data_IF_347884241955
#
_entry.id   IF_347884241955
#
_cell.length_a   1.000
_cell.length_b   1.000
_cell.length_c   1.000
_cell.angle_alpha   90.00
_cell.angle_beta   90.00
_cell.angle_gamma   90.00
#
_symmetry.space_group_name_H-M   'P 1'
#
loop_
_entity.id
_entity.type
_entity.pdbx_description
1 polymer ?
#
# COMPACT_ATOMS: atom_id res chain seq x y z
N UNK A 1 14.87 -23.42 3.60
CA UNK A 1 13.52 -23.02 4.19
C UNK A 1 12.57 -22.08 3.59
N UNK A 2 11.34 -22.24 3.25
CA UNK A 2 10.30 -21.65 2.49
C UNK A 2 10.11 -20.66 2.49
N UNK A 3 10.52 -19.59 1.90
CA UNK A 3 10.52 -18.09 2.11
C UNK A 3 9.04 -17.75 2.11
N UNK A 4 8.31 -18.22 3.16
CA UNK A 4 7.00 -17.77 2.99
C UNK A 4 6.43 -16.46 2.64
N UNK A 5 5.76 -16.52 0.88
CA UNK A 5 5.45 -15.08 0.24
C UNK A 5 4.36 -14.84 1.11
N UNK A 6 5.42 -13.51 1.80
CA UNK A 6 4.18 -12.82 2.27
C UNK A 6 3.20 -11.92 1.60
N UNK A 7 2.33 -13.10 1.67
CA UNK A 7 0.82 -12.39 1.43
C UNK A 7 0.41 -11.29 2.26
N UNK A 8 0.64 -9.79 2.05
CA UNK A 8 -0.33 -9.24 2.82
C UNK A 8 -1.90 -9.45 2.12
N UNK A 9 -2.30 -10.10 2.82
CA UNK A 9 -3.93 -10.37 2.42
C UNK A 9 -4.57 -8.42 2.97
N UNK A 10 -4.82 -7.63 1.93
CA UNK A 10 -5.02 -6.57 2.32
C UNK A 10 -6.61 -6.80 2.35
N UNK A 11 -7.05 -6.96 4.03
CA UNK A 11 -8.69 -6.96 4.35
C UNK A 11 -8.67 -5.56 4.01
N UNK A 12 -9.32 -5.61 2.72
CA UNK A 12 -10.09 -4.32 2.35
C UNK A 12 -11.47 -4.71 2.88
N UNK A 13 -11.64 -4.32 4.42
CA UNK A 13 -12.64 -4.04 4.84
C UNK A 13 -13.10 -2.45 5.30
N UNK A 14 -14.32 -2.14 4.38
CA UNK A 14 -14.63 -1.27 5.04
C UNK A 14 -15.17 0.01 6.50
N UNK A 15 -13.78 1.18 5.97
CA UNK A 15 -13.91 1.50 6.61
C UNK A 15 -14.15 3.42 5.89
N UNK A 16 -15.45 3.67 5.10
CA UNK A 16 -15.82 5.04 4.79
C UNK A 16 -16.40 5.53 5.80
N UNK A 17 -16.13 6.45 6.66
CA UNK A 17 -16.68 7.81 7.34
C UNK A 17 -17.22 7.84 8.76
N UNK A 18 -16.24 6.87 9.55
CA UNK A 18 -17.28 7.22 10.83
C UNK A 18 -16.64 8.52 11.12
N UNK A 19 -16.56 9.56 11.15
CA UNK A 19 -16.26 11.05 11.73
C UNK A 19 -17.32 12.41 10.82
N UNK A 20 -18.49 12.82 11.59
CA UNK A 20 -18.72 14.26 12.28
C UNK A 20 -20.41 13.66 13.27
N UNK A 21 -19.86 14.19 14.39
CA UNK A 21 -21.45 14.50 15.17
C UNK A 21 -22.18 15.73 14.84
N UNK A 22 -23.51 15.75 14.56
CA UNK A 22 -23.92 16.91 14.98
C UNK A 22 -24.56 17.69 13.76
N UNK A 23 -25.74 17.64 12.77
CA UNK A 23 -27.23 18.26 13.46
C UNK A 23 -28.42 17.21 12.52
N UNK A 24 -29.67 17.01 13.09
CA UNK A 24 -30.36 16.66 12.35
C UNK A 24 -31.24 17.32 11.59
N UNK A 25 -30.49 17.62 10.41
CA UNK A 25 -31.47 18.09 8.61
C UNK A 25 -31.48 16.75 7.75
N UNK A 26 -33.18 17.01 7.75
CA UNK A 26 -33.65 15.86 6.81
C UNK A 26 -33.31 16.64 5.24
N UNK A 27 -32.66 15.55 4.86
CA UNK A 27 -32.62 15.44 3.26
C UNK A 27 -33.56 15.34 2.40
N UNK A 28 -34.41 16.62 1.67
CA UNK A 28 -35.42 16.68 1.06
C UNK A 28 -35.70 17.29 -0.17
N UNK A 29 -35.64 16.50 -0.77
CA UNK A 29 -36.07 16.66 -2.15
C UNK A 29 -36.29 16.47 -3.31
N UNK A 30 -36.84 16.69 -4.60
CA UNK A 30 -37.65 15.97 -5.61
C UNK A 30 -36.88 15.92 -7.19
N UNK A 31 -36.51 14.96 -7.78
CA UNK A 31 -35.95 14.95 -8.71
C UNK A 31 -36.60 15.64 -9.59
N UNK A 32 -35.58 16.38 -10.24
CA UNK A 32 -35.95 17.68 -11.58
C UNK A 32 -34.54 18.08 -12.13
N UNK A 33 -34.29 18.57 -13.35
CA UNK A 33 -33.54 18.78 -13.80
C UNK A 33 -32.26 19.64 -13.31
N UNK A 34 -32.74 20.71 -12.59
CA UNK A 34 -31.54 21.14 -11.60
C UNK A 34 -31.09 20.51 -10.51
N UNK A 35 -32.26 19.84 -9.65
CA UNK A 35 -31.67 18.44 -8.83
C UNK A 35 -30.64 17.33 -9.68
N UNK A 36 -30.90 17.30 -10.66
CA UNK A 36 -30.16 16.16 -11.01
C UNK A 36 -28.72 17.02 -11.17
N UNK A 37 -28.43 18.01 -12.15
CA UNK A 37 -27.70 18.18 -12.22
C UNK A 37 -26.72 19.07 -10.19
N UNK A 38 -27.41 19.51 -9.97
CA UNK A 38 -26.67 19.43 -8.19
C UNK A 38 -26.36 18.32 -7.63
N UNK A 39 -27.03 17.08 -7.90
CA UNK A 39 -26.79 15.79 -7.55
C UNK A 39 -25.66 15.53 -7.81
N UNK A 40 -25.66 15.15 -9.17
CA UNK A 40 -24.89 15.25 -10.07
C UNK A 40 -23.10 15.85 -9.78
N UNK A 41 -22.93 17.03 -9.98
CA UNK A 41 -22.07 18.14 -9.38
C UNK A 41 -21.58 17.63 -7.91
N UNK A 42 -22.19 17.79 -7.19
CA UNK A 42 -21.59 16.78 -5.87
C UNK A 42 -20.97 15.60 -5.37
N UNK A 43 -21.59 14.71 -6.79
CA UNK A 43 -20.90 13.19 -6.50
C UNK A 43 -19.70 13.52 -7.72
N UNK A 44 -19.52 14.01 -8.63
CA UNK A 44 -18.12 15.12 -9.05
C UNK A 44 -17.06 15.34 -8.51
N UNK A 45 -17.86 15.98 -7.81
CA UNK A 45 -16.78 17.00 -6.36
C UNK A 45 -16.22 16.22 -5.47
N UNK A 46 -17.17 15.24 -5.12
CA UNK A 46 -16.99 14.10 -3.83
C UNK A 46 -15.78 12.74 -4.45
N UNK A 47 -15.59 12.63 -5.91
CA UNK A 47 -15.05 11.51 -6.22
C UNK A 47 -13.86 12.49 -6.87
N UNK A 48 -13.48 13.57 -7.21
CA UNK A 48 -12.48 14.20 -7.63
C UNK A 48 -11.64 14.14 -6.04
N UNK A 49 -12.30 13.92 -5.15
CA UNK A 49 -11.36 14.01 -3.83
C UNK A 49 -10.49 12.76 -4.19
N UNK A 50 -11.03 12.09 -4.73
CA UNK A 50 -10.43 10.29 -4.73
C UNK A 50 -8.73 10.10 -5.82
N UNK A 51 -8.29 9.39 -6.10
CA UNK A 51 -7.33 9.29 -7.47
C UNK A 51 -8.44 8.86 -8.45
N UNK A 52 -8.80 9.22 -8.62
CA UNK A 52 -9.90 8.83 -9.94
C UNK A 52 -9.36 9.53 -11.35
N UNK A 53 -9.18 8.68 -12.55
CA UNK A 53 -9.26 9.64 -13.67
C UNK A 53 -10.68 10.33 -13.93
N UNK A 54 -10.65 11.32 -14.97
CA UNK A 54 -11.56 12.28 -15.28
C UNK A 54 -13.16 11.16 -15.93
N UNK A 55 -12.68 10.21 -16.53
CA UNK A 55 -13.43 9.22 -16.68
C UNK A 55 -14.23 8.53 -16.19
N UNK A 56 -13.06 7.94 -14.77
CA UNK A 56 -13.84 7.39 -13.73
C UNK A 56 -15.07 7.75 -12.81
N UNK A 57 -14.35 9.45 -12.68
CA UNK A 57 -15.39 10.22 -12.31
C UNK A 57 -16.60 10.37 -12.79
N UNK A 58 -16.46 10.72 -13.88
CA UNK A 58 -17.70 10.90 -14.20
C UNK A 58 -18.75 9.55 -14.46
N UNK A 59 -17.97 8.06 -14.93
CA UNK A 59 -19.15 6.89 -15.33
C UNK A 59 -19.15 6.93 -13.62
N UNK A 60 -19.11 6.69 -12.46
CA UNK A 60 -19.31 6.44 -11.22
C UNK A 60 -20.12 7.68 -11.09
N UNK A 61 -19.75 9.21 -11.13
CA UNK A 61 -21.13 9.64 -10.46
C UNK A 61 -22.21 9.59 -11.45
N UNK A 62 -22.30 9.27 -12.69
CA UNK A 62 -23.55 9.25 -12.99
C UNK A 62 -23.95 7.34 -13.07
N UNK A 63 -23.47 6.34 -12.73
CA UNK A 63 -24.01 5.36 -11.90
C UNK A 63 -24.19 5.73 -10.38
N UNK A 64 -23.72 6.25 -9.57
CA UNK A 64 -24.28 6.66 -8.15
C UNK A 64 -25.83 6.82 -8.53
N UNK A 65 -25.78 8.12 -8.97
CA UNK A 65 -27.21 9.62 -9.76
C UNK A 65 -28.37 8.39 -10.34
N UNK A 66 -28.18 7.37 -11.04
CA UNK A 66 -28.49 6.48 -11.85
C UNK A 66 -29.26 5.52 -10.54
N UNK A 67 -28.65 5.14 -9.71
CA UNK A 67 -28.72 4.13 -8.80
C UNK A 67 -29.71 5.12 -7.67
N UNK A 68 -29.27 5.77 -7.47
CA UNK A 68 -29.82 6.98 -6.62
C UNK A 68 -31.30 7.08 -7.07
N UNK A 69 -31.55 7.50 -7.90
CA UNK A 69 -33.00 7.98 -9.36
C UNK A 69 -34.05 6.34 -8.52
N UNK A 70 -32.94 5.62 -9.03
CA UNK A 70 -33.55 3.79 -8.92
C UNK A 70 -34.22 3.13 -7.99
N UNK A 71 -33.67 3.59 -6.89
CA UNK A 71 -33.97 3.45 -5.43
C UNK A 71 -35.03 4.04 -4.55
N UNK A 72 -34.81 5.62 -5.34
CA UNK A 72 -36.02 6.67 -4.90
C UNK A 72 -36.71 7.46 -5.90
N UNK A 73 -37.43 6.74 -6.73
CA UNK A 73 -37.78 7.36 -8.05
C UNK A 73 -38.62 8.75 -7.75
N UNK A 74 -39.30 8.77 -6.43
CA UNK A 74 -40.15 9.85 -5.97
C UNK A 74 -39.31 11.20 -5.53
N UNK A 75 -38.05 11.62 -5.04
CA UNK A 75 -36.83 11.83 -4.45
C UNK A 75 -37.23 11.26 -2.95
N UNK A 76 -36.13 12.21 -2.43
CA UNK A 76 -35.29 11.53 -1.15
C UNK A 76 -36.09 12.57 0.04
N UNK A 77 -36.50 12.03 0.92
CA UNK A 77 -36.74 12.06 2.17
C UNK A 77 -36.77 11.34 3.53
N UNK A 78 -35.58 11.87 3.95
CA UNK A 78 -34.70 10.40 5.09
C UNK A 78 -34.07 11.68 6.18
N UNK A 79 -32.88 11.64 6.56
CA UNK A 79 -32.38 12.07 7.41
C UNK A 79 -30.84 11.79 6.95
N UNK A 80 -30.39 12.99 7.29
CA UNK A 80 -29.06 13.14 6.46
C UNK A 80 -28.20 11.91 6.45
N UNK A 81 -28.26 11.34 7.77
CA UNK A 81 -27.05 9.95 8.03
C UNK A 81 -27.66 9.07 7.37
N UNK A 82 -28.85 8.43 7.31
CA UNK A 82 -29.62 7.91 6.47
C UNK A 82 -29.23 7.92 5.07
N UNK A 83 -29.24 9.10 4.51
CA UNK A 83 -28.88 9.41 3.21
C UNK A 83 -27.30 8.95 2.66
N UNK A 84 -26.63 9.56 4.10
CA UNK A 84 -25.05 8.91 3.86
C UNK A 84 -24.97 7.82 3.70
N UNK A 85 -25.41 6.64 4.62
CA UNK A 85 -25.05 5.22 4.78
C UNK A 85 -25.35 4.69 2.67
N UNK A 86 -26.93 5.18 3.02
CA UNK A 86 -27.84 4.77 1.55
C UNK A 86 -26.27 5.12 0.13
N UNK A 87 -25.51 6.44 0.53
CA UNK A 87 -25.47 6.90 -0.61
C UNK A 87 -24.10 6.29 -0.83
N UNK A 88 -23.28 5.13 0.70
CA UNK A 88 -21.63 4.84 0.60
C UNK A 88 -22.12 3.50 0.15
N UNK A 89 -23.55 2.78 0.43
CA UNK A 89 -23.76 1.67 -0.80
C UNK A 89 -23.88 1.25 -1.70
N UNK A 90 -24.59 2.65 -2.15
CA UNK A 90 -24.43 2.69 -3.70
C UNK A 90 -23.68 3.12 -4.77
N UNK A 91 -23.02 3.91 -3.56
CA UNK A 91 -21.25 3.84 -4.52
C UNK A 91 -20.01 2.82 -4.33
N UNK A 92 -20.34 2.39 -3.05
CA UNK A 92 -19.67 0.83 -3.09
C UNK A 92 -20.28 -0.36 -4.42
N UNK A 93 -21.21 0.13 -4.94
CA UNK A 93 -21.92 -0.97 -5.83
C UNK A 93 -21.40 -0.78 -7.10
N UNK A 94 -21.47 0.76 -7.46
CA UNK A 94 -20.67 1.69 -8.38
C UNK A 94 -19.51 1.15 -8.60
N UNK A 95 -18.35 1.18 -7.66
CA UNK A 95 -16.99 0.68 -7.97
C UNK A 95 -17.04 -0.73 -7.80
N UNK A 96 -17.59 -1.46 -7.02
CA UNK A 96 -17.66 -3.06 -7.74
C UNK A 96 -18.09 -3.21 -9.13
N UNK A 97 -19.03 -2.78 -9.64
CA UNK A 97 -19.24 -2.96 -10.89
C UNK A 97 -18.68 -2.56 -11.64
N UNK A 98 -17.43 -1.24 -11.77
CA UNK A 98 -16.65 -0.75 -12.15
C UNK A 98 -14.99 -1.79 -12.31
N UNK A 99 -15.21 -3.09 -11.71
CA UNK A 99 -14.02 -3.61 -10.97
C UNK A 99 -12.95 -3.18 -10.49
N UNK A 100 -13.01 -1.93 -9.57
CA UNK A 100 -12.24 -1.16 -8.77
C UNK A 100 -11.96 -1.85 -7.60
N UNK A 101 -10.64 -1.89 -6.86
CA UNK A 101 -10.32 -1.55 -5.77
C UNK A 101 -9.69 -0.03 -5.45
N UNK A 102 -11.04 0.53 -4.24
CA UNK A 102 -9.89 1.65 -4.04
C UNK A 102 -9.76 1.58 -1.99
N UNK A 103 -8.47 2.20 -2.38
CA UNK A 103 -7.91 2.20 -0.84
C UNK A 103 -7.97 3.69 -0.50
N UNK A 104 -8.62 4.49 0.34
CA UNK A 104 -8.67 5.61 0.50
C UNK A 104 -7.72 6.21 0.78
N UNK A 105 -7.25 7.24 1.45
CA UNK A 105 -6.22 8.34 2.31
C UNK A 105 -5.81 7.78 3.35
N UNK A 106 -4.67 7.12 3.89
CA UNK A 106 -4.59 6.39 5.04
C UNK A 106 -4.74 7.63 6.21
N UNK A 107 -5.60 7.29 7.36
CA UNK A 107 -6.04 8.31 8.46
C UNK A 107 -4.56 7.91 9.50
N UNK A 108 -4.24 8.57 10.24
CA UNK A 108 -3.97 8.41 11.56
C UNK A 108 -4.39 6.76 12.07
N UNK A 109 -5.63 6.65 12.22
CA UNK A 109 -6.01 5.26 12.86
C UNK A 109 -5.92 4.38 11.93
N UNK A 110 -5.89 4.22 10.68
CA UNK A 110 -5.45 3.47 9.44
C UNK A 110 -4.00 3.23 9.40
N UNK A 111 -3.10 3.86 9.58
CA UNK A 111 -1.94 3.94 9.49
C UNK A 111 -1.47 3.65 10.81
N UNK A 112 -1.89 3.56 12.09
CA UNK A 112 -1.76 2.70 13.33
C UNK A 112 -2.22 1.02 12.83
N UNK A 113 -2.99 0.75 12.45
CA UNK A 113 -3.46 -0.61 11.62
C UNK A 113 -2.55 -1.63 10.75
N UNK A 114 -2.14 -0.81 9.75
CA UNK A 114 -1.05 -0.72 8.63
C UNK A 114 -0.12 -1.36 9.24
N UNK A 115 0.57 -0.71 10.57
CA UNK A 115 1.76 -0.38 11.06
C UNK A 115 1.89 -1.97 11.69
N UNK A 116 0.88 -1.75 12.70
CA UNK A 116 1.02 -3.41 13.44
C UNK A 116 0.59 -4.35 12.43
N UNK A 117 -0.33 -4.59 11.47
CA UNK A 117 -0.21 -5.56 10.21
C UNK A 117 1.23 -5.91 9.48
N UNK A 118 2.14 -5.01 9.16
CA UNK A 118 3.19 -4.62 9.01
C UNK A 118 4.37 -5.86 10.38
N UNK A 119 4.37 -4.96 11.06
CA UNK A 119 4.74 -5.59 12.58
C UNK A 119 5.02 -7.00 13.00
N UNK A 120 3.56 -7.47 13.03
CA UNK A 120 3.19 -9.18 13.00
C UNK A 120 3.76 -9.64 11.63
N UNK A 121 4.16 -9.35 10.29
CA UNK A 121 4.37 -10.07 9.46
C UNK A 121 5.80 -10.59 9.58
N UNK A 122 6.53 -9.64 10.07
CA UNK A 122 8.48 -9.47 9.98
C UNK A 122 8.27 -10.65 10.92
N UNK A 123 9.61 -11.28 10.56
CA UNK A 123 10.49 -12.84 10.75
C UNK A 123 10.20 -12.81 12.50
N UNK A 124 10.06 -13.50 13.22
CA UNK A 124 10.34 -13.39 14.84
C UNK A 124 11.52 -13.11 15.07
N UNK A 125 12.72 -13.75 14.36
CA UNK A 125 14.52 -13.02 14.53
C UNK A 125 14.56 -11.94 14.23
N UNK A 126 13.78 -11.03 13.72
CA UNK A 126 13.69 -9.40 13.85
C UNK A 126 13.52 -8.73 15.13
N UNK A 127 14.17 -8.07 15.96
CA UNK A 127 13.85 -7.70 16.88
C UNK A 127 12.71 -6.62 16.55
N UNK A 128 12.35 -6.42 18.26
CA UNK A 128 10.78 -5.32 18.40
C UNK A 128 11.11 -4.24 17.47
N UNK A 129 12.39 -3.29 18.33
CA UNK A 129 12.85 -2.27 17.55
C UNK A 129 12.98 -1.98 16.32
N UNK A 130 13.74 -2.78 15.42
CA UNK A 130 13.75 -2.93 14.14
C UNK A 130 12.43 -2.80 13.61
N UNK A 131 11.49 -4.38 13.77
CA UNK A 131 10.31 -4.60 13.19
C UNK A 131 9.11 -2.52 13.54
N UNK A 132 9.87 -2.49 14.81
CA UNK A 132 9.14 -0.85 14.69
C UNK A 132 9.70 0.16 13.51
N UNK A 133 10.76 0.56 13.35
CA UNK A 133 11.56 0.92 12.22
C UNK A 133 11.07 0.49 10.75
N UNK A 134 10.93 -0.21 10.53
CA UNK A 134 10.57 -1.37 9.32
C UNK A 134 9.17 -0.87 8.85
N UNK A 135 7.92 -1.12 9.98
CA UNK A 135 6.68 -0.40 9.90
C UNK A 135 6.16 1.27 10.07
N UNK A 136 7.30 1.58 10.63
CA UNK A 136 7.32 3.12 10.46
C UNK A 136 7.75 3.47 8.78
N UNK A 137 8.49 2.63 8.73
CA UNK A 137 9.38 3.25 7.58
C UNK A 137 8.19 3.28 6.04
N UNK A 138 7.64 1.77 6.56
CA UNK A 138 7.04 1.50 4.95
C UNK A 138 5.54 2.59 4.88
N UNK A 139 4.99 2.70 6.57
CA UNK A 139 3.91 3.45 6.48
C UNK A 139 3.69 4.59 5.88
N UNK A 140 5.15 5.51 6.34
CA UNK A 140 5.51 6.83 5.86
C UNK A 140 5.29 6.62 4.49
N UNK A 141 6.51 5.73 3.82
CA UNK A 141 6.68 5.87 2.01
C UNK A 141 5.35 5.46 1.69
N UNK A 142 4.45 4.52 2.61
CA UNK A 142 3.06 4.30 1.44
C UNK A 142 2.08 5.65 1.61
N UNK A 143 2.14 6.10 2.62
CA UNK A 143 1.42 7.99 2.73
C UNK A 143 1.95 8.69 1.49
N UNK A 144 3.74 8.56 1.66
CA UNK A 144 4.29 9.99 0.66
C UNK A 144 4.08 9.52 -0.59
N UNK A 145 3.76 8.16 -1.04
CA UNK A 145 3.63 7.91 -2.20
C UNK A 145 2.35 7.97 -2.74
N UNK A 146 1.60 7.85 -1.65
CA UNK A 146 -0.16 7.63 -2.22
C UNK A 146 -0.85 8.71 -1.37
N UNK A 147 -1.09 10.04 -1.47
CA UNK A 147 -1.56 10.97 -0.59
C UNK A 147 -3.01 11.08 -0.43
N UNK A 148 -3.27 10.67 -1.69
CA UNK A 148 -4.25 10.63 -1.77
C UNK A 148 -5.06 8.97 -1.90
N UNK A 149 -4.71 8.27 -1.60
CA UNK A 149 -4.78 6.59 -1.63
C UNK A 149 -4.81 6.23 -2.99
N UNK A 150 -5.41 4.81 -3.13
CA UNK A 150 -5.04 3.93 -4.87
C UNK A 150 -6.34 3.91 -5.09
N UNK A 151 -6.47 3.45 -6.17
CA UNK A 151 -7.26 2.82 -7.27
C UNK A 151 -6.69 2.16 -8.13
N UNK A 152 -7.04 1.06 -8.44
CA UNK A 152 -6.89 0.02 -9.42
C UNK A 152 -7.68 -0.92 -10.01
N UNK A 153 -8.07 -1.65 -10.89
CA UNK A 153 -8.58 -2.67 -11.34
C UNK A 153 -7.97 -3.85 -10.20
N UNK A 154 -9.28 -4.20 -10.43
CA UNK A 154 -9.16 -5.83 -9.52
C UNK A 154 -8.62 -7.11 -10.46
N UNK A 155 -8.35 -6.61 -11.71
CA UNK A 155 -7.24 -7.53 -12.71
C UNK A 155 -5.20 -6.90 -11.82
N UNK A 156 -5.27 -5.79 -11.82
CA UNK A 156 -4.00 -5.25 -11.04
C UNK A 156 -3.58 -5.50 -9.74
N UNK A 157 -4.37 -6.23 -8.90
CA UNK A 157 -4.20 -6.49 -7.45
C UNK A 157 -2.66 -7.30 -7.36
N UNK A 158 -2.11 -8.17 -8.62
CA UNK A 158 -0.61 -8.59 -8.29
C UNK A 158 0.19 -7.77 -7.87
N UNK A 159 0.09 -6.79 -9.13
CA UNK A 159 0.96 -5.51 -9.53
C UNK A 159 0.64 -4.45 -7.96
N UNK A 160 0.12 -4.43 -7.50
CA UNK A 160 -0.48 -3.61 -6.01
C UNK A 160 0.45 -4.40 -5.12
N UNK A 161 0.31 -5.41 -5.13
CA UNK A 161 0.58 -6.41 -3.82
C UNK A 161 2.63 -6.22 -4.32
N UNK A 162 2.82 -6.26 -5.74
CA UNK A 162 3.97 -6.58 -6.10
C UNK A 162 4.84 -4.97 -5.21
N UNK A 163 4.08 -4.02 -5.26
CA UNK A 163 4.39 -2.44 -5.20
C UNK A 163 4.58 -2.53 -3.75
N UNK A 164 3.80 -2.89 -2.98
CA UNK A 164 3.79 -3.05 -1.32
C UNK A 164 5.48 -3.33 -0.87
N UNK A 165 5.23 -4.55 -1.23
CA UNK A 165 6.43 -5.51 -1.38
C UNK A 165 7.82 -4.81 -1.79
N UNK A 166 7.81 -3.85 -2.98
CA UNK A 166 8.97 -3.20 -2.88
C UNK A 166 9.01 -2.19 -2.22
N UNK A 167 8.01 -1.48 -1.65
CA UNK A 167 8.27 -0.21 0.18
C UNK A 167 8.98 -1.08 0.58
N UNK A 168 8.47 -2.06 1.47
CA UNK A 168 8.80 -2.72 2.49
C UNK A 168 9.92 -3.39 2.25
N UNK A 169 10.33 -4.05 1.25
CA UNK A 169 12.08 -4.21 0.92
C UNK A 169 13.51 -3.25 0.71
N UNK A 170 12.51 -2.07 -0.07
CA UNK A 170 12.84 -0.75 0.10
C UNK A 170 13.88 -0.45 1.71
N UNK A 171 12.60 -0.49 2.63
CA UNK A 171 13.00 0.12 4.03
C UNK A 171 13.99 -0.72 4.75
N UNK A 172 13.91 -1.84 4.24
CA UNK A 172 14.55 -2.96 4.79
C UNK A 172 16.32 -2.89 4.17
N UNK A 173 16.32 -2.92 3.39
CA UNK A 173 17.82 -2.14 2.05
C UNK A 173 18.16 -1.59 2.73
N UNK A 174 17.52 -0.09 3.07
CA UNK A 174 18.12 1.53 3.44
C UNK A 174 18.00 0.83 4.66
N UNK A 175 17.97 0.32 6.04
CA UNK A 175 18.47 -0.41 7.41
C UNK A 175 19.95 -0.92 7.03
N UNK A 176 19.51 -1.89 6.36
CA UNK A 176 21.11 -2.66 5.81
C UNK A 176 21.84 -1.89 5.60
N UNK A 177 22.06 -0.92 4.21
CA UNK A 177 22.88 0.16 3.88
C UNK A 177 23.35 1.41 5.16
N UNK A 178 22.53 1.38 6.01
CA UNK A 178 23.10 2.74 6.95
C UNK A 178 24.10 1.45 7.76
N UNK A 179 24.38 0.37 8.09
CA UNK A 179 25.59 -0.63 8.89
C UNK A 179 24.54 -1.46 9.15
N UNK A 180 25.95 -3.04 9.34
CA UNK A 180 25.39 -4.08 10.29
C UNK A 180 26.69 -4.06 11.54
N UNK A 181 26.71 -3.77 12.69
CA UNK A 181 27.92 -4.00 13.29
C UNK A 181 28.24 -5.26 13.87
N UNK A 182 27.78 -5.95 13.35
CA UNK A 182 27.52 -7.92 13.55
C UNK A 182 26.54 -8.75 12.78
N UNK A 183 26.83 -9.86 12.42
CA UNK A 183 26.31 -10.81 11.74
C UNK A 183 25.66 -11.75 12.87
N UNK A 184 24.22 -11.43 13.36
CA UNK A 184 23.81 -12.33 13.95
C UNK A 184 22.20 -12.90 12.68
N UNK A 185 21.36 -13.58 13.83
CA UNK A 185 20.30 -14.07 12.94
C UNK A 185 19.44 -13.12 12.52
N UNK A 186 18.95 -11.90 13.21
CA UNK A 186 18.39 -10.67 13.04
C UNK A 186 19.03 -10.18 11.96
N UNK A 187 20.32 -9.75 11.49
CA UNK A 187 20.79 -8.71 10.62
C UNK A 187 20.97 -9.30 9.43
N UNK A 188 21.09 -10.64 9.13
CA UNK A 188 20.90 -11.77 8.35
C UNK A 188 19.03 -11.77 7.63
N UNK A 189 18.43 -11.85 8.43
CA UNK A 189 17.11 -11.92 7.87
C UNK A 189 16.12 -10.09 7.58
N UNK A 190 16.85 -9.79 8.03
CA UNK A 190 16.66 -8.01 7.70
C UNK A 190 17.83 -8.24 6.37
N UNK A 191 18.66 -8.13 6.08
CA UNK A 191 19.79 -8.29 4.94
C UNK A 191 18.60 -8.73 4.27
N UNK A 192 18.71 -10.42 4.25
CA UNK A 192 17.63 -11.48 3.77
C UNK A 192 16.66 -10.16 2.43
N UNK A 193 15.84 -9.75 3.55
CA UNK A 193 14.28 -9.24 3.10
C UNK A 193 14.51 -8.24 2.79
N UNK A 194 15.44 -7.83 2.90
CA UNK A 194 15.77 -5.98 1.89
C UNK A 194 16.04 -6.16 0.70
N UNK A 195 17.16 -7.48 0.32
CA UNK A 195 17.18 -7.60 -0.92
C UNK A 195 16.91 -8.27 -1.96
N UNK A 196 15.28 -9.23 -1.49
CA UNK A 196 14.73 -9.98 -2.17
C UNK A 196 13.54 -9.68 -3.48
N UNK A 197 14.07 -8.35 -3.70
CA UNK A 197 13.17 -7.37 -5.11
C UNK A 197 13.82 -7.30 -5.87
N UNK A 198 14.71 -7.45 -6.24
CA UNK A 198 16.29 -7.30 -6.95
C UNK A 198 15.77 -8.40 -8.75
N UNK A 199 15.53 -9.70 -8.24
CA UNK A 199 15.22 -10.78 -9.10
C UNK A 199 13.86 -11.32 -8.94
N UNK A 200 13.20 -11.86 -10.08
CA UNK A 200 12.07 -12.97 -10.06
C UNK A 200 12.21 -13.64 -8.96
N UNK A 201 10.61 -14.20 -8.65
CA UNK A 201 10.36 -14.58 -7.75
C UNK A 201 11.05 -15.79 -7.25
N UNK A 202 11.58 -16.73 -8.62
CA UNK A 202 12.44 -17.87 -8.53
C UNK A 202 13.80 -18.23 -8.02
N UNK A 203 14.08 -16.41 -8.25
CA UNK A 203 15.59 -16.47 -7.66
C UNK A 203 15.65 -15.71 -6.98
N UNK A 204 14.85 -15.32 -6.53
CA UNK A 204 14.67 -14.08 -5.13
C UNK A 204 15.67 -14.82 -3.46
N UNK A 205 15.33 -15.83 -3.14
CA UNK A 205 16.10 -16.44 -1.96
C UNK A 205 17.25 -16.62 -1.99
N UNK A 206 17.86 -17.52 -3.71
CA UNK A 206 19.07 -17.81 -3.45
C UNK A 206 20.03 -16.12 -4.27
N UNK A 207 19.76 -15.21 -4.66
CA UNK A 207 19.58 -14.21 -4.82
C UNK A 207 20.13 -13.48 -3.47
N UNK A 208 19.48 -12.92 -2.42
CA UNK A 208 19.69 -12.82 -1.33
C UNK A 208 20.65 -13.83 -0.44
N UNK A 209 20.44 -14.79 -0.98
CA UNK A 209 21.80 -15.52 0.02
C UNK A 209 23.23 -15.45 -0.30
N UNK A 210 23.18 -15.38 -1.20
CA UNK A 210 24.11 -15.37 -2.72
C UNK A 210 25.14 -14.16 -2.02
N UNK A 211 24.18 -12.74 -1.59
CA UNK A 211 24.51 -11.54 -2.28
C UNK A 211 25.12 -11.62 -0.12
N UNK A 212 24.45 -12.24 0.71
CA UNK A 212 24.49 -12.71 2.01
C UNK A 212 26.50 -13.13 2.34
N UNK A 213 26.02 -14.16 1.71
CA UNK A 213 27.42 -15.19 1.65
C UNK A 213 28.56 -14.26 1.43
N UNK A 214 28.82 -12.99 0.05
CA UNK A 214 29.64 -12.59 -0.50
C UNK A 214 29.75 -11.07 0.45
N UNK A 215 28.73 -10.37 1.21
CA UNK A 215 28.80 -9.52 2.16
C UNK A 215 29.63 -9.71 3.54
N UNK A 216 28.86 -11.22 3.88
CA UNK A 216 29.76 -12.11 4.54
C UNK A 216 31.02 -12.32 4.77
N UNK A 217 31.70 -12.97 3.86
CA UNK A 217 33.24 -12.74 3.34
C UNK A 217 33.67 -11.58 3.45
N UNK A 218 33.15 -10.63 2.89
CA UNK A 218 34.20 -9.31 2.47
C UNK A 218 34.35 -8.24 3.67
N UNK A 219 33.08 -8.69 4.82
CA UNK A 219 32.61 -7.66 5.89
C UNK A 219 32.76 -8.56 7.18
N UNK A 220 33.46 -9.86 7.42
CA UNK A 220 32.99 -10.52 8.33
C UNK A 220 32.53 -10.57 9.66
N UNK A 221 33.04 -8.79 10.09
CA UNK A 221 32.77 -8.61 11.63
C UNK A 221 31.59 -7.75 11.22
N UNK A 222 31.20 -7.55 10.43
CA UNK A 222 29.92 -5.99 9.76
C UNK A 222 30.53 -5.02 9.05
N UNK A 223 29.95 -4.09 8.64
CA UNK A 223 30.32 -3.18 8.22
C UNK A 223 29.69 -1.46 8.54
N UNK A 224 29.99 -0.29 8.56
CA UNK A 224 29.53 0.87 9.01
C UNK A 224 29.80 1.59 7.88
N UNK A 225 28.59 2.95 7.61
CA UNK A 225 28.47 3.66 6.64
C UNK A 225 28.51 4.95 7.08
N UNK A 226 28.98 5.70 6.46
CA UNK A 226 29.39 6.85 7.12
C UNK A 226 29.60 7.80 5.71
N UNK A 227 29.50 9.37 5.95
CA UNK A 227 29.95 9.83 4.76
C UNK A 227 30.81 10.10 4.14
N UNK A 228 32.33 9.09 4.72
CA UNK A 228 33.34 8.85 4.26
C UNK A 228 33.53 8.14 2.95
N UNK A 229 33.11 6.75 3.68
CA UNK A 229 32.92 5.43 2.89
C UNK A 229 31.76 5.34 2.46
N UNK A 230 30.39 5.73 2.07
CA UNK A 230 29.64 5.61 1.99
C UNK A 230 29.45 5.44 0.17
N UNK A 231 30.10 5.70 -0.48
CA UNK A 231 30.13 6.28 -1.40
C UNK A 231 30.78 4.63 -2.57
N UNK A 232 31.90 4.62 -1.34
CA UNK A 232 32.63 3.01 -1.44
C UNK A 232 32.02 2.15 -1.28
N UNK A 233 31.12 2.33 -0.56
CA UNK A 233 30.47 0.94 0.05
C UNK A 233 29.24 0.57 -0.89
N UNK A 234 28.22 1.42 -1.48
CA UNK A 234 27.27 2.03 -2.34
C UNK A 234 27.78 1.19 -3.98
N UNK A 235 29.15 1.42 -3.91
CA UNK A 235 29.58 0.53 -5.19
C UNK A 235 29.90 -0.88 -4.59
N UNK A 236 30.35 -1.26 -3.50
CA UNK A 236 30.62 -2.47 -3.36
C UNK A 236 29.38 -3.58 -3.22
N UNK A 237 28.23 -2.86 -2.76
CA UNK A 237 26.65 -3.34 -2.85
C UNK A 237 26.38 -4.05 -4.41
N UNK A 238 26.73 -2.38 -4.94
CA UNK A 238 26.55 -2.76 -6.88
C UNK A 238 27.32 -3.72 -7.35
N UNK A 239 28.45 -3.85 -6.92
CA UNK A 239 29.26 -5.19 -7.48
C UNK A 239 28.78 -6.10 -7.33
N UNK A 240 28.46 -6.42 -5.85
CA UNK A 240 28.07 -7.80 -5.19
C UNK A 240 26.58 -8.65 -6.02
N UNK A 241 25.86 -7.39 -5.69
CA UNK A 241 24.03 -7.81 -6.65
C UNK A 241 24.28 -7.86 -8.58
N UNK A 242 25.65 -7.50 -8.92
CA UNK A 242 25.69 -7.86 -10.32
C UNK A 242 26.41 -9.06 -9.98
N UNK A 243 27.27 -9.10 -9.29
CA UNK A 243 27.94 -10.98 -9.26
C UNK A 243 26.95 -12.20 -9.03
N UNK A 244 25.98 -12.16 -7.85
CA UNK A 244 25.27 -12.39 -7.85
C UNK A 244 23.68 -12.56 -8.96
N UNK A 245 23.59 -11.26 -9.40
CA UNK A 245 22.66 -11.90 -10.17
C UNK A 245 23.42 -13.01 -11.82
N UNK A 246 24.30 -12.44 -12.01
CA UNK A 246 25.22 -13.25 -13.05
C UNK A 246 25.21 -14.97 -12.83
N UNK A 247 25.51 -14.66 -10.97
CA UNK A 247 25.52 -16.82 -11.07
C UNK A 247 24.18 -17.58 -10.69
N UNK A 248 23.19 -16.65 -10.54
CA UNK A 248 21.90 -17.18 -10.89
C UNK A 248 21.11 -17.16 -11.80
N UNK A 249 21.56 -16.07 -13.06
CA UNK A 249 21.16 -16.75 -14.12
C UNK A 249 21.99 -17.74 -15.48
N UNK A 250 23.21 -17.48 -15.36
CA UNK A 250 23.87 -19.31 -15.54
C UNK A 250 24.00 -20.23 -14.45
N UNK A 251 22.77 -20.62 -13.62
CA UNK A 251 22.59 -21.78 -12.93
C UNK A 251 21.46 -22.00 -13.37
N UNK A 252 20.39 -21.60 -13.84
CA UNK A 252 19.18 -21.79 -14.86
C UNK A 252 18.99 -22.35 -16.31
#
# INVERSE_FOLDING_TARGET
>A
MTVKQVSITLAIALLCCSSILTSAQNVKFKWNAENEKKALSAYTTQLRKLPLSEAQVKDLSHCSLTKVKAKYPNGINMSEQQFMEVNDDILFACVQEAKLIVIPPISNELALTLKNQVFEKLDQSISETTKLKLSDCFVSTVMAKYPKGVIFKEADRNLFKEAMFLISSNCAEQMSLAGITEWNTETESLFKYGFTKDIAANGASAYAHCLLEKFKSKFPKGYVVNEKNKAAMNNTFEQLKLACKDEITTSN
#
